data_IF_176275407039
#
_entry.id   IF_176275407039
#
_cell.length_a   1.000
_cell.length_b   1.000
_cell.length_c   1.000
_cell.angle_alpha   90.00
_cell.angle_beta   90.00
_cell.angle_gamma   90.00
#
_symmetry.space_group_name_H-M   'P 1'
#
loop_
_entity.id
_entity.type
_entity.pdbx_description
1 polymer ?
#
# COMPACT_ATOMS: atom_id res chain seq x y z
N UNK A 1 37.74 10.78 -8.51
CA UNK A 1 39.39 10.43 -8.39
C UNK A 1 40.08 11.25 -9.22
N UNK A 2 40.58 12.43 -8.84
CA UNK A 2 41.89 13.65 -9.63
C UNK A 2 43.14 12.25 -9.37
N UNK A 3 43.47 12.02 -10.00
CA UNK A 3 45.14 11.14 -10.09
C UNK A 3 45.53 11.66 -11.32
N UNK A 4 46.51 13.05 -11.28
CA UNK A 4 47.53 13.02 -12.33
C UNK A 4 48.57 14.33 -11.56
N UNK A 5 49.76 13.99 -11.15
CA UNK A 5 50.66 15.24 -10.96
C UNK A 5 51.31 14.88 -11.96
N UNK A 6 50.78 15.60 -13.21
CA UNK A 6 51.22 15.32 -14.47
C UNK A 6 52.57 16.56 -14.40
N UNK A 7 53.77 15.82 -14.08
CA UNK A 7 54.84 16.93 -14.22
C UNK A 7 54.88 17.33 -15.83
N UNK A 8 55.28 18.90 -15.93
CA UNK A 8 55.49 19.25 -17.37
C UNK A 8 56.53 18.58 -17.75
N UNK A 9 55.99 18.09 -19.29
CA UNK A 9 56.56 17.61 -20.24
C UNK A 9 57.80 18.67 -20.80
N UNK A 10 58.53 19.00 -19.89
CA UNK A 10 59.33 20.05 -20.00
C UNK A 10 60.92 19.47 -21.37
N UNK A 11 61.04 18.31 -21.53
CA UNK A 11 61.56 17.93 -22.92
C UNK A 11 60.81 18.27 -24.26
N UNK A 12 59.89 18.00 -24.07
CA UNK A 12 58.72 18.40 -25.19
C UNK A 12 58.77 20.07 -25.59
N UNK A 13 58.79 21.00 -24.95
CA UNK A 13 58.59 22.19 -24.89
C UNK A 13 59.80 22.65 -25.42
N UNK A 14 61.35 21.95 -24.90
CA UNK A 14 62.45 22.65 -25.33
C UNK A 14 62.45 22.07 -26.34
N UNK A 15 62.04 20.96 -26.88
CA UNK A 15 62.36 20.66 -28.36
C UNK A 15 61.72 21.73 -29.41
N UNK A 16 60.31 22.23 -29.01
CA UNK A 16 59.96 23.31 -29.55
C UNK A 16 60.57 24.88 -29.53
N UNK A 17 61.50 24.94 -29.24
CA UNK A 17 62.17 26.04 -28.64
C UNK A 17 63.81 25.59 -29.69
N UNK A 18 64.25 24.74 -29.87
CA UNK A 18 65.29 24.58 -30.00
C UNK A 18 65.99 24.47 -31.37
N UNK A 19 64.80 25.36 -32.10
CA UNK A 19 64.51 25.68 -33.52
C UNK A 19 64.94 27.13 -34.18
N UNK A 20 64.56 27.57 -32.96
CA UNK A 20 64.96 29.32 -32.88
C UNK A 20 66.25 29.88 -32.58
N UNK A 21 66.54 30.86 -33.13
CA UNK A 21 67.42 31.71 -32.87
C UNK A 21 67.50 32.69 -31.91
N UNK A 22 68.78 33.64 -31.19
CA UNK A 22 68.91 34.09 -30.37
C UNK A 22 67.99 35.56 -30.25
N UNK A 23 67.36 35.96 -31.57
CA UNK A 23 66.84 37.12 -31.49
C UNK A 23 65.37 36.91 -31.84
N UNK A 24 65.42 35.74 -32.00
CA UNK A 24 63.27 35.34 -31.88
C UNK A 24 63.64 34.44 -30.77
N UNK A 25 64.46 34.18 -29.59
CA UNK A 25 64.53 33.86 -28.02
C UNK A 25 64.03 35.27 -27.44
N UNK A 26 65.38 36.01 -27.65
CA UNK A 26 64.94 37.72 -26.69
C UNK A 26 63.73 37.81 -26.94
N UNK A 27 63.19 37.62 -28.40
CA UNK A 27 61.58 38.28 -28.96
C UNK A 27 60.38 37.50 -27.87
N UNK A 28 60.88 36.29 -28.00
CA UNK A 28 59.76 35.33 -27.19
C UNK A 28 59.88 35.38 -25.55
N UNK A 29 61.15 35.76 -25.02
CA UNK A 29 60.92 35.87 -24.15
C UNK A 29 60.31 37.22 -23.52
N UNK A 30 60.41 38.39 -24.14
CA UNK A 30 59.93 39.70 -24.30
C UNK A 30 58.38 39.58 -24.58
N UNK A 31 57.79 39.23 -25.16
CA UNK A 31 56.35 38.83 -25.32
C UNK A 31 55.93 37.48 -25.00
N UNK A 32 54.69 37.76 -23.88
CA UNK A 32 54.24 36.58 -23.22
C UNK A 32 53.05 36.34 -23.96
N UNK A 33 52.73 36.65 -25.39
CA UNK A 33 51.65 36.09 -26.12
C UNK A 33 52.62 35.10 -27.58
N UNK A 34 53.23 35.08 -27.56
CA UNK A 34 53.91 33.82 -28.38
C UNK A 34 54.43 33.11 -27.29
N UNK A 35 55.05 33.72 -26.28
CA UNK A 35 55.24 32.37 -25.00
C UNK A 35 53.94 31.34 -24.88
N UNK A 36 52.92 32.36 -24.77
CA UNK A 36 51.70 31.25 -24.58
C UNK A 36 51.17 30.15 -25.72
N UNK A 37 51.80 30.70 -27.36
CA UNK A 37 50.88 30.32 -28.15
C UNK A 37 52.08 28.85 -28.43
N UNK A 38 53.25 29.11 -27.59
CA UNK A 38 54.11 27.95 -27.79
C UNK A 38 53.66 27.01 -26.71
N UNK A 39 53.29 27.39 -26.00
CA UNK A 39 52.66 26.40 -24.98
C UNK A 39 51.67 25.80 -25.22
N UNK A 40 50.67 26.29 -25.81
CA UNK A 40 48.95 26.28 -26.37
C UNK A 40 49.38 25.15 -27.67
N UNK A 41 51.00 24.82 -27.96
CA UNK A 41 51.81 24.58 -28.90
C UNK A 41 52.02 22.60 -28.32
N UNK A 42 52.39 22.71 -27.39
CA UNK A 42 52.81 21.46 -26.34
C UNK A 42 52.33 20.64 -26.26
N UNK A 43 52.18 19.41 -26.99
CA UNK A 43 51.42 18.03 -27.13
C UNK A 43 50.10 17.79 -25.83
N UNK A 44 51.09 18.17 -24.88
CA UNK A 44 50.47 18.05 -23.41
C UNK A 44 49.22 18.74 -22.81
N UNK A 45 49.33 19.96 -23.55
CA UNK A 45 48.55 20.83 -23.26
C UNK A 45 47.78 20.76 -24.01
N UNK A 46 47.61 20.45 -25.25
CA UNK A 46 46.53 19.69 -26.62
C UNK A 46 45.63 18.86 -25.72
N UNK A 47 46.45 17.49 -25.48
CA UNK A 47 45.67 16.71 -24.77
C UNK A 47 44.76 17.20 -23.53
N UNK A 48 45.26 18.27 -22.67
CA UNK A 48 44.75 18.58 -21.34
C UNK A 48 43.24 19.70 -22.26
N UNK A 49 43.51 20.28 -22.91
CA UNK A 49 41.92 20.63 -23.94
C UNK A 49 41.31 19.87 -24.14
N UNK A 50 41.84 19.17 -25.15
CA UNK A 50 40.78 18.06 -25.45
C UNK A 50 40.36 16.93 -24.66
N UNK A 51 40.78 16.84 -23.94
CA UNK A 51 40.16 15.85 -22.46
C UNK A 51 38.95 17.21 -22.00
N UNK A 52 39.29 18.11 -21.40
CA UNK A 52 38.75 19.03 -21.16
C UNK A 52 37.23 19.44 -21.66
N UNK A 53 37.68 19.78 -23.29
CA UNK A 53 36.93 20.05 -24.11
C UNK A 53 35.84 18.66 -24.04
N UNK A 54 35.88 17.47 -24.29
CA UNK A 54 35.33 16.06 -24.02
C UNK A 54 34.37 16.13 -22.61
N UNK A 55 35.15 16.34 -21.45
CA UNK A 55 34.29 16.40 -20.30
C UNK A 55 33.50 17.09 -19.78
N UNK A 56 33.26 18.74 -20.83
CA UNK A 56 32.56 19.45 -20.48
C UNK A 56 31.64 19.62 -21.79
N UNK A 57 31.67 18.84 -22.36
CA UNK A 57 30.82 17.99 -23.75
C UNK A 57 29.89 17.01 -22.93
N UNK A 58 30.77 16.45 -22.42
CA UNK A 58 29.78 14.85 -21.73
C UNK A 58 29.07 15.59 -20.72
N UNK A 59 29.48 16.86 -19.81
CA UNK A 59 29.04 16.84 -18.39
C UNK A 59 27.76 17.81 -19.25
N UNK A 60 27.60 18.57 -19.94
CA UNK A 60 26.40 19.45 -20.73
C UNK A 60 25.51 18.09 -21.20
N UNK A 61 25.81 17.36 -22.16
CA UNK A 61 24.95 16.31 -22.57
C UNK A 61 24.12 15.59 -21.77
N UNK A 62 25.21 15.42 -20.32
CA UNK A 62 24.32 15.04 -19.13
C UNK A 62 23.38 15.67 -18.27
N UNK A 63 24.03 16.95 -18.20
CA UNK A 63 22.84 17.96 -17.66
C UNK A 63 22.01 17.83 -19.01
N UNK A 64 21.83 18.19 -19.98
CA UNK A 64 20.46 18.51 -20.97
C UNK A 64 19.60 17.30 -20.63
N UNK A 65 19.97 15.42 -20.65
CA UNK A 65 19.73 14.64 -20.38
C UNK A 65 18.95 14.64 -19.01
N UNK A 66 19.96 15.10 -18.15
CA UNK A 66 18.43 15.03 -17.02
C UNK A 66 17.73 16.19 -16.89
N UNK A 67 17.77 17.37 -17.16
CA UNK A 67 16.63 18.54 -17.52
C UNK A 67 15.16 18.01 -18.53
N UNK A 68 15.92 16.93 -19.56
CA UNK A 68 14.94 16.68 -20.32
C UNK A 68 14.20 15.14 -19.59
N UNK A 69 14.70 14.85 -18.70
CA UNK A 69 13.80 13.45 -17.53
C UNK A 69 13.17 14.36 -16.49
N UNK A 70 13.22 15.53 -16.00
CA UNK A 70 12.84 16.36 -14.99
C UNK A 70 10.90 16.19 -15.30
N UNK A 71 10.71 16.91 -16.37
CA UNK A 71 9.25 16.50 -16.32
C UNK A 71 8.64 15.51 -16.68
N UNK A 72 8.91 14.54 -16.97
CA UNK A 72 8.49 12.88 -16.79
C UNK A 72 8.88 12.60 -15.42
N UNK A 73 9.49 12.95 -14.51
CA UNK A 73 9.55 12.63 -13.26
C UNK A 73 8.80 13.51 -12.43
N UNK A 74 8.09 14.77 -12.87
CA UNK A 74 7.22 15.36 -12.13
C UNK A 74 6.00 15.47 -12.31
N UNK A 75 5.64 15.00 -13.43
CA UNK A 75 4.27 13.90 -13.67
C UNK A 75 4.29 12.88 -13.29
N UNK A 76 4.96 12.16 -13.35
CA UNK A 76 5.12 11.00 -12.11
C UNK A 76 4.76 10.86 -10.56
N UNK A 77 5.44 11.81 -10.47
CA UNK A 77 5.53 12.42 -9.05
C UNK A 77 3.47 12.99 -8.72
N UNK A 78 2.91 13.90 -9.77
CA UNK A 78 1.69 14.27 -9.57
C UNK A 78 1.11 12.94 -9.54
N UNK A 79 1.35 12.25 -10.54
CA UNK A 79 -0.16 10.71 -10.77
C UNK A 79 0.21 10.37 -9.36
N UNK A 80 1.05 9.53 -9.14
CA UNK A 80 0.94 9.18 -7.65
C UNK A 80 0.95 10.23 -6.56
N UNK A 81 0.78 11.46 -6.22
CA UNK A 81 0.07 12.08 -5.23
C UNK A 81 -1.28 11.92 -5.37
N UNK A 82 -1.80 12.16 -6.76
CA UNK A 82 -3.82 12.28 -6.79
C UNK A 82 -3.63 11.02 -6.52
N UNK A 83 -3.30 9.73 -7.17
CA UNK A 83 -3.61 8.31 -6.94
C UNK A 83 -3.66 8.01 -5.15
N UNK A 84 -3.06 8.32 -4.52
CA UNK A 84 -2.74 8.14 -3.03
C UNK A 84 -3.72 9.17 -2.21
N UNK A 85 -4.28 10.11 -3.11
CA UNK A 85 -4.99 11.34 -2.39
C UNK A 85 -6.43 10.37 -2.54
N UNK A 86 -5.89 10.07 -3.83
CA UNK A 86 -7.85 8.73 -4.04
C UNK A 86 -8.07 7.92 -3.24
N UNK A 87 -7.05 7.64 -3.75
CA UNK A 87 -6.84 5.84 -2.41
C UNK A 87 -6.96 6.40 -1.07
N UNK A 88 -7.03 7.31 -0.55
CA UNK A 88 -7.17 7.58 1.02
C UNK A 88 -8.26 8.13 0.84
N UNK A 89 -8.93 8.59 0.39
CA UNK A 89 -10.58 9.21 0.46
C UNK A 89 -11.12 7.84 0.49
N UNK A 90 -10.87 6.88 -0.62
CA UNK A 90 -12.21 5.49 -0.54
C UNK A 90 -11.56 4.89 0.80
N UNK A 91 -10.45 4.94 1.08
CA UNK A 91 -9.97 4.39 2.54
C UNK A 91 -11.26 4.71 3.38
N UNK A 92 -11.06 5.83 3.71
CA UNK A 92 -11.89 7.08 4.64
C UNK A 92 -13.54 6.86 4.07
N UNK A 93 -13.82 6.53 3.07
CA UNK A 93 -15.45 6.17 2.73
C UNK A 93 -15.90 5.19 3.14
N UNK A 94 -15.01 3.98 2.88
CA UNK A 94 -15.16 2.76 3.28
C UNK A 94 -15.36 2.36 4.62
N UNK A 95 -13.94 3.29 5.42
CA UNK A 95 -14.32 3.27 7.04
C UNK A 95 -15.97 3.88 7.67
N UNK A 96 -16.10 5.30 6.65
CA UNK A 96 -17.32 5.64 7.29
C UNK A 96 -18.51 5.47 7.35
N UNK A 97 -18.64 4.33 5.94
CA UNK A 97 -19.18 3.63 5.78
C UNK A 97 -19.66 2.10 6.54
N UNK A 98 -18.40 1.65 7.08
CA UNK A 98 -18.04 0.57 7.48
C UNK A 98 -18.63 0.89 9.39
N UNK A 99 -18.30 2.26 9.53
CA UNK A 99 -19.02 2.75 10.67
C UNK A 99 -20.24 3.07 11.25
N UNK A 100 -20.99 3.59 9.71
CA UNK A 100 -22.33 3.96 9.70
C UNK A 100 -23.39 2.52 9.80
N UNK A 101 -22.72 1.49 8.82
CA UNK A 101 -23.48 0.23 9.38
C UNK A 101 -23.26 -0.50 10.87
N UNK A 102 -22.26 -0.01 11.14
CA UNK A 102 -22.06 -1.11 12.33
C UNK A 102 -23.08 0.16 13.56
N UNK A 103 -23.25 0.97 13.13
CA UNK A 103 -23.98 2.43 14.28
C UNK A 103 -25.29 1.79 13.95
N UNK A 104 -26.04 1.28 12.43
CA UNK A 104 -27.20 1.01 12.35
C UNK A 104 -27.44 -0.42 12.72
N UNK A 105 -26.37 -0.79 12.63
CA UNK A 105 -26.80 -2.69 13.16
C UNK A 105 -26.99 -2.46 14.61
N UNK A 106 -26.67 -1.79 15.30
CA UNK A 106 -26.94 -2.10 16.82
C UNK A 106 -26.04 -2.92 17.11
N UNK A 107 -25.72 -3.39 18.64
CA UNK A 107 -25.05 -3.93 19.42
C UNK A 107 -25.14 -5.63 19.12
N UNK A 108 -26.76 -5.71 19.43
CA UNK A 108 -27.77 -6.66 19.78
C UNK A 108 -27.24 -7.56 18.63
N UNK A 109 -26.40 -8.65 18.59
CA UNK A 109 -26.25 -10.16 17.43
C UNK A 109 -27.37 -10.54 17.34
N UNK A 110 -27.60 -11.66 16.81
CA UNK A 110 -28.44 -12.81 16.71
C UNK A 110 -28.26 -13.67 17.76
N UNK A 111 -27.13 -13.91 17.98
CA UNK A 111 -26.28 -15.27 18.96
C UNK A 111 -27.09 -14.20 20.27
N UNK A 112 -27.23 -12.99 20.65
CA UNK A 112 -27.25 -12.53 21.65
C UNK A 112 -28.93 -12.31 21.80
N UNK A 113 -29.46 -12.11 20.86
CA UNK A 113 -30.85 -12.13 21.14
C UNK A 113 -31.65 -13.68 21.29
N UNK A 114 -30.99 -14.73 20.62
CA UNK A 114 -31.20 -15.90 21.29
C UNK A 114 -31.75 -16.00 22.30
N UNK A 115 -30.25 -16.06 23.10
CA UNK A 115 -29.91 -16.17 24.44
C UNK A 115 -30.82 -15.21 25.47
N UNK A 116 -30.90 -13.99 24.91
CA UNK A 116 -31.74 -13.18 25.76
C UNK A 116 -33.33 -14.05 25.56
N UNK A 117 -33.66 -14.71 24.45
CA UNK A 117 -35.05 -15.05 23.98
C UNK A 117 -35.30 -15.91 25.08
N UNK A 118 -34.06 -16.91 24.86
CA UNK A 118 -34.15 -18.58 25.90
C UNK A 118 -34.52 -17.75 27.21
N UNK A 119 -33.80 -16.84 27.71
CA UNK A 119 -34.13 -16.76 28.98
C UNK A 119 -34.94 -16.07 29.24
N UNK A 120 -35.70 -15.56 28.59
CA UNK A 120 -36.86 -14.89 28.92
C UNK A 120 -38.15 -16.11 28.72
N UNK A 121 -37.57 -17.17 28.18
CA UNK A 121 -38.29 -18.44 27.82
C UNK A 121 -38.35 -19.23 28.79
N UNK A 122 -37.20 -19.52 29.74
CA UNK A 122 -37.23 -20.37 30.96
C UNK A 122 -38.35 -19.50 32.06
N UNK A 123 -38.05 -17.82 32.06
CA UNK A 123 -38.55 -17.07 33.45
C UNK A 123 -39.67 -17.20 33.13
N UNK A 124 -40.44 -17.07 32.03
CA UNK A 124 -41.79 -17.43 32.37
C UNK A 124 -42.35 -18.51 32.10
N UNK A 125 -41.47 -19.72 32.20
CA UNK A 125 -42.24 -20.87 32.32
C UNK A 125 -41.93 -21.18 33.75
N UNK A 126 -40.71 -20.65 34.50
CA UNK A 126 -40.52 -20.67 36.20
C UNK A 126 -41.90 -19.99 36.75
N UNK A 127 -42.14 -18.47 36.12
CA UNK A 127 -43.63 -17.71 36.58
C UNK A 127 -44.81 -18.71 36.41
N UNK A 128 -44.84 -19.90 35.33
CA UNK A 128 -46.08 -20.40 35.11
C UNK A 128 -46.10 -22.12 36.45
N UNK A 129 -44.67 -22.12 36.55
CA UNK A 129 -44.34 -23.16 37.38
C UNK A 129 -45.12 -22.76 39.04
N UNK A 130 -44.63 -21.37 39.21
CA UNK A 130 -44.70 -20.86 40.94
C UNK A 130 -46.01 -20.77 41.09
N UNK A 131 -47.12 -20.74 40.01
CA UNK A 131 -48.55 -20.54 39.42
C UNK A 131 -49.26 -21.68 40.09
N UNK A 132 -48.12 -22.74 39.28
CA UNK A 132 -48.69 -24.04 39.53
C UNK A 132 -48.32 -24.62 41.08
N UNK A 133 -48.08 -24.03 41.29
CA UNK A 133 -47.54 -25.18 42.68
C UNK A 133 -48.64 -23.72 43.78
N UNK A 134 -48.84 -22.60 43.82
CA UNK A 134 -49.80 -21.83 44.42
C UNK A 134 -51.15 -22.56 44.41
N UNK A 135 -51.88 -22.80 43.13
CA UNK A 135 -52.65 -23.55 42.99
C UNK A 135 -52.68 -25.18 43.89
N UNK A 136 -51.90 -25.53 43.74
CA UNK A 136 -51.62 -27.13 44.74
C UNK A 136 -51.41 -26.70 46.49
N UNK A 137 -51.11 -25.88 46.73
CA UNK A 137 -50.94 -25.27 47.65
C UNK A 137 -52.51 -24.56 48.40
N UNK A 138 -53.59 -24.48 47.68
CA UNK A 138 -54.65 -24.08 47.75
C UNK A 138 -54.51 -22.21 47.86
N UNK A 139 -53.39 -21.39 47.56
CA UNK A 139 -53.42 -20.19 47.66
C UNK A 139 -54.48 -19.42 47.24
N UNK A 140 -54.56 -20.07 45.89
CA UNK A 140 -55.49 -19.59 44.80
C UNK A 140 -56.51 -20.32 44.51
N UNK A 141 -57.78 -19.69 43.86
CA UNK A 141 -58.59 -20.22 43.39
C UNK A 141 -58.91 -20.78 41.71
N UNK A 142 -59.66 -21.83 41.75
CA UNK A 142 -59.54 -22.34 39.85
C UNK A 142 -59.91 -21.30 39.12
N UNK A 143 -60.45 -20.32 39.10
CA UNK A 143 -60.80 -19.45 38.21
C UNK A 143 -59.37 -18.84 37.92
N UNK A 144 -58.71 -18.21 38.83
CA UNK A 144 -57.83 -17.05 38.87
C UNK A 144 -56.34 -17.93 38.73
N UNK A 145 -55.93 -19.16 39.10
CA UNK A 145 -55.05 -19.94 38.35
C UNK A 145 -55.43 -20.04 36.60
N UNK A 146 -56.80 -20.16 36.10
CA UNK A 146 -57.01 -20.94 34.86
C UNK A 146 -56.40 -19.34 33.79
N UNK A 147 -56.49 -18.40 34.40
CA UNK A 147 -56.11 -17.16 33.72
C UNK A 147 -55.08 -16.46 33.56
N UNK A 148 -54.71 -17.04 34.65
CA UNK A 148 -52.83 -16.35 35.17
C UNK A 148 -52.16 -17.82 34.24
N UNK A 149 -52.06 -19.04 34.54
CA UNK A 149 -51.57 -20.03 33.50
C UNK A 149 -51.61 -20.59 32.29
N UNK A 150 -52.87 -20.43 31.65
CA UNK A 150 -53.01 -20.58 30.70
C UNK A 150 -52.21 -19.42 29.75
N UNK A 151 -52.32 -18.14 30.18
CA UNK A 151 -51.97 -16.80 29.39
C UNK A 151 -50.22 -17.12 29.65
N UNK A 152 -49.60 -17.52 30.56
CA UNK A 152 -48.16 -17.62 30.81
C UNK A 152 -48.02 -18.81 30.16
N UNK A 153 -48.34 -19.97 30.05
CA UNK A 153 -48.10 -21.01 29.32
C UNK A 153 -48.57 -21.14 28.02
N UNK A 154 -48.62 -19.84 27.20
CA UNK A 154 -49.17 -19.98 25.92
C UNK A 154 -47.77 -19.02 25.69
N UNK A 155 -47.60 -18.21 26.46
CA UNK A 155 -46.23 -17.58 25.65
C UNK A 155 -44.90 -18.09 25.88
N UNK A 156 -45.15 -18.64 26.60
CA UNK A 156 -44.03 -20.00 27.12
C UNK A 156 -43.57 -21.06 25.93
N UNK A 157 -44.48 -21.38 25.50
CA UNK A 157 -44.53 -21.93 24.15
C UNK A 157 -44.01 -21.39 22.82
N UNK A 158 -45.19 -20.39 22.62
CA UNK A 158 -44.60 -18.91 22.02
C UNK A 158 -43.37 -18.76 21.78
N UNK A 159 -42.38 -18.85 22.84
CA UNK A 159 -41.19 -18.26 23.00
C UNK A 159 -40.03 -19.44 22.73
N UNK A 160 -40.49 -20.66 22.97
CA UNK A 160 -39.86 -21.70 22.92
C UNK A 160 -39.96 -21.79 21.42
N UNK A 161 -41.19 -21.69 20.41
CA UNK A 161 -41.13 -21.94 19.14
C UNK A 161 -40.40 -20.84 18.69
N UNK A 162 -39.99 -19.96 18.96
CA UNK A 162 -39.39 -18.63 18.52
C UNK A 162 -37.85 -18.90 18.40
N UNK A 163 -37.63 -19.47 19.39
CA UNK A 163 -36.03 -19.98 19.82
C UNK A 163 -35.83 -21.12 18.83
N UNK A 164 -36.18 -21.82 18.72
CA UNK A 164 -36.21 -22.88 17.75
C UNK A 164 -36.32 -22.68 16.03
N UNK A 165 -37.21 -21.64 15.73
CA UNK A 165 -37.06 -21.26 14.73
C UNK A 165 -36.05 -19.98 14.20
N UNK A 166 -35.40 -19.57 15.31
CA UNK A 166 -34.08 -18.35 15.60
C UNK A 166 -33.22 -18.94 15.37
N UNK A 167 -32.53 -20.33 16.11
CA UNK A 167 -31.75 -21.21 15.51
C UNK A 167 -31.90 -21.75 14.13
N UNK A 168 -32.47 -22.47 13.68
CA UNK A 168 -32.73 -22.45 12.41
C UNK A 168 -32.70 -21.60 11.63
N UNK A 169 -32.69 -20.24 11.25
CA UNK A 169 -32.42 -19.36 10.69
C UNK A 169 -30.75 -19.08 10.73
N UNK A 170 -30.50 -18.91 11.74
CA UNK A 170 -28.84 -19.00 12.05
C UNK A 170 -28.32 -20.02 11.32
N UNK A 171 -28.88 -21.64 11.59
CA UNK A 171 -28.09 -22.88 11.01
C UNK A 171 -27.83 -22.79 9.49
N UNK A 172 -29.31 -22.38 9.23
CA UNK A 172 -29.51 -21.78 7.43
C UNK A 172 -28.48 -20.65 7.02
N UNK A 173 -28.11 -19.84 7.47
CA UNK A 173 -27.92 -18.30 7.13
C UNK A 173 -26.59 -19.21 6.72
N UNK A 174 -25.46 -19.94 7.84
CA UNK A 174 -24.63 -20.02 7.87
C UNK A 174 -24.14 -21.28 6.66
N UNK A 175 -25.02 -22.16 6.07
CA UNK A 175 -24.43 -22.94 4.79
C UNK A 175 -24.53 -21.88 3.57
N UNK A 176 -24.95 -20.96 3.65
CA UNK A 176 -25.13 -19.79 2.50
C UNK A 176 -23.91 -19.17 1.92
N UNK A 177 -23.19 -18.66 3.50
CA UNK A 177 -22.06 -17.76 3.09
C UNK A 177 -20.29 -18.50 2.50
N UNK A 178 -20.37 -19.82 2.34
CA UNK A 178 -19.12 -20.75 2.25
C UNK A 178 -18.68 -20.35 0.85
N UNK A 179 -18.80 -19.88 -0.32
CA UNK A 179 -18.12 -19.64 -1.69
C UNK A 179 -17.82 -17.97 -1.65
N UNK A 180 -15.99 -17.99 -1.18
CA UNK A 180 -15.80 -16.98 -1.92
C UNK A 180 -15.20 -17.19 -3.39
N UNK A 181 -15.89 -17.27 -4.17
CA UNK A 181 -16.03 -17.29 -5.32
C UNK A 181 -15.89 -16.09 -6.24
N UNK A 182 -14.69 -15.99 -6.46
CA UNK A 182 -14.21 -14.27 -7.23
C UNK A 182 -14.75 -14.95 -8.69
N UNK A 183 -15.49 -13.71 -9.24
CA UNK A 183 -16.06 -14.16 -10.54
C UNK A 183 -14.56 -14.33 -11.63
N UNK A 184 -14.69 -15.22 -12.11
CA UNK A 184 -13.82 -15.53 -13.60
C UNK A 184 -14.92 -14.65 -14.25
N UNK A 185 -14.04 -13.16 -15.03
CA UNK A 185 -14.25 -13.10 -15.88
C UNK A 185 -14.06 -13.81 -17.43
N UNK A 186 -15.21 -14.62 -17.68
CA UNK A 186 -15.24 -15.13 -19.13
C UNK A 186 -15.19 -13.85 -20.27
N UNK A 187 -14.16 -13.69 -20.95
CA UNK A 187 -13.81 -12.60 -22.02
C UNK A 187 -14.23 -13.60 -23.36
N UNK A 188 -15.21 -13.43 -23.48
CA UNK A 188 -15.63 -13.30 -25.15
C UNK A 188 -14.62 -13.15 -26.29
N UNK A 189 -13.30 -13.19 -25.90
CA UNK A 189 -12.52 -12.62 -27.70
C UNK A 189 -11.94 -13.94 -28.18
N UNK A 190 -12.53 -14.63 -29.39
CA UNK A 190 -12.08 -15.74 -30.33
C UNK A 190 -11.02 -15.52 -31.13
N UNK A 191 -9.83 -15.76 -31.27
CA UNK A 191 -8.58 -15.76 -31.47
C UNK A 191 -7.31 -15.15 -30.86
N UNK A 192 -6.12 -16.34 -30.56
CA UNK A 192 -4.82 -15.68 -29.88
C UNK A 192 -4.95 -17.04 -28.75
N UNK A 193 -4.72 -18.19 -28.81
CA UNK A 193 -3.95 -18.17 -27.66
C UNK A 193 -2.59 -18.67 -27.61
N UNK A 194 -1.85 -18.28 -26.40
CA UNK A 194 -0.34 -18.10 -26.03
C UNK A 194 -0.21 -19.43 -25.05
N UNK A 195 -0.21 -20.73 -25.39
CA UNK A 195 0.69 -21.59 -24.02
C UNK A 195 1.29 -20.56 -22.95
N UNK A 196 1.25 -20.72 -22.25
CA UNK A 196 2.00 -20.20 -21.36
C UNK A 196 1.88 -20.79 -19.87
N UNK A 197 3.01 -21.88 -19.96
CA UNK A 197 3.12 -22.52 -18.44
C UNK A 197 3.58 -21.94 -16.82
N UNK A 198 2.30 -20.91 -16.35
CA UNK A 198 2.44 -20.81 -15.21
C UNK A 198 2.01 -22.19 -14.20
N UNK A 199 3.19 -21.76 -13.00
CA UNK A 199 3.01 -22.96 -11.84
C UNK A 199 1.87 -22.57 -11.03
N UNK A 200 0.39 -23.58 -11.10
CA UNK A 200 -0.36 -23.52 -9.74
C UNK A 200 -0.09 -23.49 -8.92
N UNK A 201 0.67 -22.53 -7.85
CA UNK A 201 1.19 -22.54 -6.68
C UNK A 201 0.74 -21.37 -6.07
N UNK A 202 0.20 -21.56 -4.58
CA UNK A 202 -0.03 -20.09 -3.57
C UNK A 202 1.29 -19.48 -3.73
N UNK A 203 0.92 -18.30 -4.28
CA UNK A 203 1.99 -17.12 -3.78
C UNK A 203 1.47 -16.09 -2.75
N UNK A 204 2.16 -17.29 -1.94
CA UNK A 204 2.12 -16.15 -0.14
C UNK A 204 2.82 -14.36 -0.82
N UNK A 205 1.16 -13.54 -0.89
CA UNK A 205 2.19 -12.50 -0.74
C UNK A 205 2.47 -12.25 0.33
N UNK A 206 3.50 -10.87 0.91
CA UNK A 206 3.47 -10.67 1.94
C UNK A 206 2.56 -9.73 2.39
N UNK A 207 1.61 -9.47 3.38
CA UNK A 207 0.83 -8.56 3.76
C UNK A 207 1.76 -7.00 3.61
N UNK A 208 0.85 -5.79 3.53
CA UNK A 208 1.94 -4.77 4.20
C UNK A 208 1.46 -4.52 5.55
N UNK A 209 2.83 -4.36 6.03
CA UNK A 209 3.06 -4.51 7.87
C UNK A 209 2.24 -2.78 8.39
N UNK A 210 1.89 -2.84 9.59
CA UNK A 210 1.51 -1.26 9.97
C UNK A 210 2.74 -0.47 10.19
N UNK A 211 2.13 0.52 9.55
CA UNK A 211 3.35 1.92 9.59
C UNK A 211 3.59 2.04 11.15
N UNK A 212 4.64 2.15 11.49
CA UNK A 212 4.77 1.98 13.38
C UNK A 212 6.04 1.87 13.96
N UNK A 213 7.48 1.41 12.76
CA UNK A 213 8.05 1.08 13.51
C UNK A 213 9.55 1.66 12.24
N UNK A 214 10.63 2.46 13.34
CA UNK A 214 11.89 2.94 12.82
C UNK A 214 12.61 1.40 12.08
N UNK A 215 12.99 1.75 10.88
CA UNK A 215 13.73 0.74 10.81
C UNK A 215 15.48 1.35 10.58
N UNK A 216 16.41 0.49 11.02
CA UNK A 216 17.56 1.17 11.45
C UNK A 216 18.23 0.89 10.46
N UNK A 217 18.82 1.46 8.93
CA UNK A 217 20.15 0.68 8.64
C UNK A 217 21.24 1.49 9.17
N UNK A 218 21.77 0.14 9.27
CA UNK A 218 23.50 0.51 9.45
C UNK A 218 24.34 0.77 8.38
N UNK A 219 25.33 2.01 8.16
CA UNK A 219 25.83 1.78 7.52
C UNK A 219 27.21 1.10 7.48
#
# INVERSE_FOLDING_TARGET
>A
MYKSNQEPDIPAALGLLSHLDNDELKELLNDDGKFEDIVKDIKQFKNLETEKEMLMASNRSLAEFNLSKQPELEEGKQILKELSEQANQLCTNVKDKLDETRNKSGTMTVDTALDLLQAAAAEIEEESEAIAEKFLSGDIEVDEFLDQFLSRRKLMHLRKVKVDKLRDLIRKGHSTSNTPGYPLTTSNFPGIAPSVPYPTGSVAMPMPLPSGLPVYRPY
#
